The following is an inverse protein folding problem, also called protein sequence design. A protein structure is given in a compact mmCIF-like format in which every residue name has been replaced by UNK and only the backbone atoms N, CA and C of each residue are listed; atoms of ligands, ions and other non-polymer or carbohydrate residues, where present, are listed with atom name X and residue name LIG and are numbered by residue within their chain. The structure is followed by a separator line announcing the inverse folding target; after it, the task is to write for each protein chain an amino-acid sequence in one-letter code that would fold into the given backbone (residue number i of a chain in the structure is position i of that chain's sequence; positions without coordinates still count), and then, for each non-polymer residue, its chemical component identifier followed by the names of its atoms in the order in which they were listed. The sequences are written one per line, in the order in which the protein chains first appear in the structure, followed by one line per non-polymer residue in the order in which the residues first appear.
data_IF_653645417754
#
_entry.id   IF_653645417754
#
_cell.length_a   1.000
_cell.length_b   1.000
_cell.length_c   1.000
_cell.angle_alpha   90.00
_cell.angle_beta   90.00
_cell.angle_gamma   90.00
#
_symmetry.space_group_name_H-M   'P 1'
#
loop_
_entity.id
_entity.type
_entity.pdbx_description
1 polymer ?
#
# COMPACT_ATOMS: atom_id res chain seq x y z
N UNK A 1 8.95 4.27 27.25
CA UNK A 1 9.30 3.12 28.07
C UNK A 1 10.55 3.01 26.72
N UNK A 2 11.57 3.08 27.29
CA UNK A 2 12.57 2.06 26.27
C UNK A 2 13.15 1.35 26.56
N UNK A 3 12.82 0.06 25.60
CA UNK A 3 13.24 -1.06 25.05
C UNK A 3 14.48 -1.39 25.68
N UNK A 4 15.23 -1.81 26.47
CA UNK A 4 16.18 -2.60 26.35
C UNK A 4 17.13 -2.71 25.46
N UNK A 5 18.74 -2.48 25.39
CA UNK A 5 19.62 -2.55 23.65
C UNK A 5 19.41 -3.73 23.70
N UNK A 6 19.62 -4.77 24.16
CA UNK A 6 19.82 -6.29 24.05
C UNK A 6 18.56 -6.64 23.49
N UNK A 7 17.42 -6.35 23.67
CA UNK A 7 16.39 -6.78 23.03
C UNK A 7 16.05 -6.03 21.60
N UNK A 8 16.59 -4.96 20.97
CA UNK A 8 16.39 -4.24 19.98
C UNK A 8 16.86 -5.33 18.87
N UNK A 9 17.33 -6.35 18.59
CA UNK A 9 17.71 -7.43 17.88
C UNK A 9 16.50 -8.26 17.52
N UNK A 10 15.83 -8.70 18.53
CA UNK A 10 14.55 -9.65 19.06
C UNK A 10 13.29 -8.78 17.93
N UNK A 11 13.72 -7.01 17.84
CA UNK A 11 12.43 -6.48 17.49
C UNK A 11 12.60 -7.08 15.45
N UNK A 12 13.94 -6.44 15.51
CA UNK A 12 14.25 -6.90 14.19
C UNK A 12 14.19 -8.00 13.28
N UNK A 13 14.36 -9.07 14.04
CA UNK A 13 14.65 -10.29 13.96
C UNK A 13 13.37 -11.29 13.86
N UNK A 14 12.18 -10.72 15.11
CA UNK A 14 10.95 -11.86 15.02
C UNK A 14 10.10 -10.65 14.86
N UNK A 15 9.94 -9.48 15.26
CA UNK A 15 8.51 -8.67 15.27
C UNK A 15 8.58 -8.19 14.02
N UNK A 16 9.52 -7.59 13.15
CA UNK A 16 9.12 -6.92 11.80
C UNK A 16 8.71 -8.09 10.77
N UNK A 17 9.31 -9.16 11.08
CA UNK A 17 8.56 -9.67 9.93
C UNK A 17 7.60 -9.90 10.04
N UNK A 18 6.85 -10.77 10.91
CA UNK A 18 5.28 -10.98 11.16
C UNK A 18 4.60 -9.78 11.10
N UNK A 19 4.93 -8.56 11.89
CA UNK A 19 3.76 -7.49 11.49
C UNK A 19 4.28 -7.03 9.82
N UNK A 20 4.57 -7.40 9.22
CA UNK A 20 5.38 -6.96 8.07
C UNK A 20 4.29 -8.07 7.10
N UNK A 21 4.16 -8.89 7.14
CA UNK A 21 3.35 -10.27 6.67
C UNK A 21 1.66 -9.80 6.93
N UNK A 22 1.48 -9.51 8.21
CA UNK A 22 0.12 -9.23 8.51
C UNK A 22 -0.05 -7.82 7.56
N UNK A 23 0.14 -6.61 7.90
CA UNK A 23 0.25 -5.32 7.22
C UNK A 23 0.11 -5.65 5.48
N UNK A 24 0.47 -6.43 5.39
CA UNK A 24 0.40 -6.69 3.77
C UNK A 24 -1.02 -7.26 3.04
N UNK A 25 -0.87 -8.38 4.12
CA UNK A 25 -2.62 -8.82 4.00
C UNK A 25 -3.66 -7.99 4.01
N UNK A 26 -3.71 -7.26 5.29
CA UNK A 26 -4.65 -6.22 5.81
C UNK A 26 -4.56 -4.95 4.98
N UNK A 27 -3.43 -4.54 4.27
CA UNK A 27 -4.06 -3.63 3.11
C UNK A 27 -4.23 -4.38 1.96
N UNK A 28 -4.08 -5.20 1.38
CA UNK A 28 -5.02 -5.91 0.03
C UNK A 28 -6.72 -6.38 0.59
N UNK A 29 -6.67 -6.73 1.75
CA UNK A 29 -7.95 -6.84 2.00
C UNK A 29 -9.05 -5.52 2.32
N UNK A 30 -8.61 -4.87 2.76
CA UNK A 30 -8.80 -3.09 2.48
C UNK A 30 -9.06 -2.69 1.13
N UNK A 31 -8.23 -3.07 0.17
CA UNK A 31 -8.64 -2.66 -1.28
C UNK A 31 -9.71 -3.59 -1.72
N UNK A 32 -9.85 -5.09 -1.73
CA UNK A 32 -10.56 -6.15 -1.94
C UNK A 32 -12.30 -5.46 -1.27
N UNK A 33 -12.15 -5.08 -0.20
CA UNK A 33 -13.30 -4.56 0.23
C UNK A 33 -13.56 -3.14 -0.17
N UNK A 34 -13.01 -2.39 -0.55
CA UNK A 34 -13.54 -1.39 -1.20
C UNK A 34 -14.04 -1.42 -2.51
N UNK A 35 -13.40 -2.30 -3.48
CA UNK A 35 -14.09 -2.57 -4.53
C UNK A 35 -15.20 -3.42 -4.52
N UNK A 36 -15.27 -4.54 -3.62
CA UNK A 36 -16.94 -4.89 -3.66
C UNK A 36 -17.70 -3.92 -3.04
N UNK A 37 -17.31 -2.66 -2.10
CA UNK A 37 -18.41 -1.81 -1.72
C UNK A 37 -18.88 -1.07 -2.97
N UNK A 38 -17.94 -0.78 -4.04
CA UNK A 38 -18.03 0.01 -4.75
C UNK A 38 -18.84 -0.82 -6.22
N UNK A 39 -18.76 -1.94 -5.98
CA UNK A 39 -19.35 -2.92 -7.47
C UNK A 39 -20.88 -2.87 -6.39
N UNK A 40 -20.78 -3.07 -5.32
CA UNK A 40 -22.24 -3.14 -4.59
C UNK A 40 -23.10 -1.32 -4.90
N UNK A 41 -22.25 -0.15 -4.66
CA UNK A 41 -22.80 0.72 -5.02
C UNK A 41 -22.95 0.98 -6.35
N UNK A 42 -22.56 0.25 -7.29
CA UNK A 42 -23.12 0.23 -8.56
C UNK A 42 -21.91 1.63 -9.53
N UNK A 43 -21.04 1.61 -9.18
CA UNK A 43 -20.44 2.51 -9.70
C UNK A 43 -18.72 2.48 -10.05
N UNK A 44 -18.63 0.75 -9.62
CA UNK A 44 -17.38 0.22 -9.60
C UNK A 44 -16.55 0.58 -11.48
N UNK A 45 -18.08 0.12 -12.10
CA UNK A 45 -17.24 0.29 -13.86
C UNK A 45 -16.97 1.86 -14.36
N UNK A 46 -17.67 2.72 -13.73
CA UNK A 46 -17.30 3.89 -13.75
C UNK A 46 -15.82 4.68 -13.71
N UNK A 47 -15.53 4.34 -12.15
CA UNK A 47 -14.87 4.60 -11.12
C UNK A 47 -13.13 3.72 -11.72
N UNK A 48 -13.55 2.45 -12.33
CA UNK A 48 -12.14 1.85 -12.93
C UNK A 48 -12.16 2.36 -14.07
N UNK A 49 -12.71 2.71 -15.18
CA UNK A 49 -12.80 3.10 -16.46
C UNK A 49 -12.61 5.11 -16.38
N UNK A 50 -12.20 5.37 -14.87
CA UNK A 50 -12.28 6.96 -14.93
C UNK A 50 -13.20 7.37 -16.20
N UNK A 51 -14.43 7.06 -16.24
CA UNK A 51 -15.72 7.73 -16.94
C UNK A 51 -15.33 7.60 -17.97
N UNK A 52 -14.18 6.57 -18.90
CA UNK A 52 -14.28 6.34 -20.17
C UNK A 52 -15.88 5.27 -20.94
N UNK A 53 -15.92 4.74 -19.41
CA UNK A 53 -17.35 3.72 -19.85
C UNK A 53 -18.16 3.86 -18.90
N UNK A 54 -19.41 4.07 -19.99
CA UNK A 54 -21.33 4.52 -19.52
C UNK A 54 -21.35 6.22 -19.13
N UNK A 55 -22.01 6.34 -18.18
CA UNK A 55 -21.92 8.15 -17.77
C UNK A 55 -20.97 8.28 -16.74
N UNK A 56 -20.94 9.57 -17.59
CA UNK A 56 -19.33 10.25 -16.98
C UNK A 56 -20.07 11.20 -15.65
N UNK A 57 -19.94 10.57 -14.90
CA UNK A 57 -19.94 11.30 -13.08
C UNK A 57 -18.64 11.58 -12.56
N UNK A 58 -18.53 12.86 -12.37
CA UNK A 58 -17.38 13.60 -11.63
C UNK A 58 -17.15 12.75 -10.36
N UNK A 59 -18.15 12.40 -9.32
CA UNK A 59 -17.77 11.82 -8.47
C UNK A 59 -17.26 10.43 -8.55
N UNK A 60 -17.50 9.70 -9.37
CA UNK A 60 -16.92 8.58 -9.67
C UNK A 60 -15.65 8.24 -10.36
N UNK A 61 -15.48 9.57 -11.12
CA UNK A 61 -14.10 9.91 -11.68
C UNK A 61 -12.84 10.27 -10.69
N UNK A 62 -13.37 11.16 -9.91
CA UNK A 62 -12.61 11.45 -8.17
C UNK A 62 -12.31 10.24 -7.54
N UNK A 63 -13.26 9.63 -7.26
CA UNK A 63 -12.93 8.17 -6.31
C UNK A 63 -12.16 7.04 -7.59
N UNK A 64 -12.38 7.29 -8.16
CA UNK A 64 -11.52 6.39 -9.53
C UNK A 64 -9.95 6.23 -9.31
N UNK A 65 -9.88 7.75 -9.36
CA UNK A 65 -8.21 7.96 -9.23
C UNK A 65 -7.69 7.51 -8.12
N UNK A 66 -8.36 7.96 -6.77
CA UNK A 66 -8.11 7.33 -5.58
C UNK A 66 -8.20 5.69 -5.36
N UNK A 67 -8.67 5.27 -6.09
CA UNK A 67 -8.63 3.91 -5.88
C UNK A 67 -7.65 3.41 -6.71
N UNK A 68 -6.79 3.70 -7.74
CA UNK A 68 -6.23 3.72 -8.81
C UNK A 68 -4.52 4.09 -7.97
N UNK A 69 -4.90 4.79 -7.45
CA UNK A 69 -3.10 5.59 -6.42
C UNK A 69 -3.35 4.00 -5.31
N UNK A 70 -4.53 3.93 -4.60
CA UNK A 70 -4.79 2.75 -3.82
C UNK A 70 -3.91 1.26 -4.20
N UNK A 71 -3.95 0.97 -5.35
CA UNK A 71 -3.90 -0.39 -5.90
C UNK A 71 -2.50 -0.65 -6.93
N UNK A 72 -2.31 0.64 -6.86
CA UNK A 72 -0.78 1.06 -7.41
C UNK A 72 0.37 0.78 -6.02
N UNK A 73 -0.01 1.43 -4.88
CA UNK A 73 0.54 1.36 -3.75
C UNK A 73 0.67 -0.03 -2.97
N UNK A 74 -0.35 -0.79 -3.32
CA UNK A 74 -0.49 -2.21 -3.16
C UNK A 74 0.59 -2.98 -3.85
N UNK A 75 0.37 -2.54 -5.28
CA UNK A 75 0.91 -3.53 -6.30
C UNK A 75 3.64 -3.08 -5.74
N UNK A 76 3.16 -1.72 -5.18
CA UNK A 76 4.38 -1.68 -4.79
C UNK A 76 4.91 -2.33 -3.37
N UNK A 77 4.11 -2.24 -2.51
CA UNK A 77 3.68 -3.29 -1.35
C UNK A 77 4.67 -4.59 -1.78
N UNK A 78 3.24 -5.18 -2.82
CA UNK A 78 4.21 -6.68 -2.84
C UNK A 78 4.67 -6.87 -4.05
N UNK A 79 4.89 -6.40 -4.92
CA UNK A 79 5.75 -6.37 -5.90
C UNK A 79 7.63 -5.94 -5.80
N UNK A 80 7.37 -5.25 -5.38
CA UNK A 80 8.72 -4.17 -4.39
C UNK A 80 9.11 -3.93 -3.29
N UNK A 81 8.74 -3.93 -1.98
CA UNK A 81 8.73 -3.59 -1.62
C UNK A 81 9.11 -4.90 -0.39
N UNK A 82 8.21 -5.61 -0.67
CA UNK A 82 8.45 -7.12 0.29
C UNK A 82 9.73 -7.96 -0.47
N UNK A 83 9.99 -8.03 -1.57
CA UNK A 83 11.07 -8.97 -1.87
C UNK A 83 12.62 -8.39 -1.24
N UNK A 84 12.40 -6.76 -1.27
CA UNK A 84 13.87 -5.97 -1.04
C UNK A 84 13.34 -6.48 0.72
N UNK A 85 12.65 -6.64 1.43
CA UNK A 85 12.34 -6.50 2.64
C UNK A 85 12.65 -8.16 3.18
N UNK A 86 12.48 -9.12 2.28
CA UNK A 86 12.98 -10.51 2.80
C UNK A 86 14.42 -10.46 2.22
N UNK A 87 14.94 -9.83 1.49
CA UNK A 87 16.51 -9.48 1.36
C UNK A 87 17.12 -8.92 2.53
N UNK A 88 16.51 -7.68 3.29
CA UNK A 88 17.27 -6.94 4.36
C UNK A 88 16.79 -7.51 5.69
N UNK A 89 15.90 -8.40 5.99
CA UNK A 89 15.49 -8.97 7.35
C UNK A 89 16.52 -10.37 7.10
N UNK A 90 16.74 -10.37 6.25
CA UNK A 90 17.79 -11.98 6.29
C UNK A 90 16.23 -13.62 6.08
N UNK A 91 15.46 -12.98 5.76
CA UNK A 91 14.51 -13.89 5.53
C UNK A 91 14.97 -14.66 4.10
N UNK A 92 15.89 -14.58 3.16
CA UNK A 92 16.44 -14.64 1.70
C UNK A 92 17.94 -14.73 2.41
N UNK A 93 18.37 -15.41 1.78
CA UNK A 93 19.88 -15.35 1.85
C UNK A 93 20.50 -13.90 0.33
N UNK A 94 21.19 -13.35 0.90
CA UNK A 94 22.08 -12.13 0.26
C UNK A 94 23.02 -11.84 0.71
N UNK A 95 23.78 -10.96 -0.18
CA UNK A 95 25.00 -10.81 0.60
C UNK A 95 25.01 -9.66 1.18
N UNK A 96 26.07 -9.22 1.95
CA UNK A 96 26.18 -7.75 3.05
C UNK A 96 25.72 -6.35 1.98
N UNK A 97 26.22 -6.58 0.94
CA UNK A 97 25.86 -4.97 0.14
C UNK A 97 24.78 -5.27 -0.29
N UNK A 98 23.92 -6.80 -0.96
CA UNK A 98 22.49 -6.37 -1.57
C UNK A 98 21.90 -6.68 -0.47
N UNK A 99 21.92 -6.60 1.53
CA UNK A 99 20.96 -6.67 2.39
C UNK A 99 21.15 -5.01 2.34
N UNK A 100 21.73 -4.00 2.08
CA UNK A 100 22.23 -2.48 2.53
C UNK A 100 21.38 -1.75 0.90
N UNK A 101 21.31 -2.52 0.28
CA UNK A 101 20.88 -1.96 -1.10
C UNK A 101 19.47 -1.93 -1.27
N UNK A 102 19.20 -3.23 -0.59
CA UNK A 102 17.17 -3.41 -0.51
C UNK A 102 16.87 -3.01 0.74
N UNK A 103 17.52 -2.78 1.71
CA UNK A 103 17.03 -1.86 2.96
C UNK A 103 16.53 -0.60 2.53
N UNK A 104 17.55 0.10 1.68
CA UNK A 104 17.15 1.41 0.95
C UNK A 104 16.32 1.33 -0.01
N UNK A 105 15.74 0.62 -0.87
CA UNK A 105 15.04 0.40 -1.78
C UNK A 105 13.77 0.63 -0.86
N UNK A 106 13.45 -0.58 0.16
CA UNK A 106 12.05 -0.89 1.04
C UNK A 106 12.11 0.25 1.60
N UNK A 107 12.81 1.72 1.95
CA UNK A 107 12.62 2.44 2.84
C UNK A 107 12.26 3.66 2.10
N UNK A 108 12.64 3.74 0.70
CA UNK A 108 12.45 5.24 0.00
C UNK A 108 11.04 4.60 -1.22
N UNK A 109 10.70 3.18 -1.87
CA UNK A 109 9.35 3.45 -1.88
C UNK A 109 8.11 3.27 -0.36
N UNK A 110 8.40 2.43 0.85
CA UNK A 110 7.77 2.96 1.80
C UNK A 110 7.51 4.22 1.96
N UNK A 111 8.32 4.98 1.62
CA UNK A 111 7.98 7.13 1.61
C UNK A 111 7.02 7.55 0.25
N UNK A 112 7.73 6.98 -0.57
CA UNK A 112 6.88 7.06 -2.14
C UNK A 112 5.32 6.83 -1.37
N UNK A 113 5.02 5.11 -1.46
CA UNK A 113 3.87 5.38 -0.96
C UNK A 113 3.04 5.84 0.49
N UNK A 114 3.95 5.93 1.48
CA UNK A 114 3.15 7.29 2.28
C UNK A 114 2.66 8.67 1.37
N UNK A 115 3.58 9.29 1.03
CA UNK A 115 3.39 10.50 0.07
C UNK A 115 2.11 9.91 -0.75
N UNK A 116 1.94 9.22 -1.96
CA UNK A 116 0.92 8.91 -2.75
C UNK A 116 -0.35 8.91 -1.74
N UNK A 117 -0.24 8.20 -0.56
CA UNK A 117 -1.59 8.04 0.41
C UNK A 117 -2.22 9.43 0.37
N UNK A 118 -1.24 10.77 -0.01
CA UNK A 118 -2.22 12.00 0.58
C UNK A 118 -3.60 12.67 -0.73
N UNK A 119 -2.47 12.56 -1.99
CA UNK A 119 -3.65 12.91 -3.15
C UNK A 119 -5.06 11.71 -2.84
N UNK A 120 -4.45 10.45 -2.93
CA UNK A 120 -5.45 8.78 -2.75
C UNK A 120 -6.54 9.43 -1.71
N UNK A 121 -6.14 10.01 -0.34
CA UNK A 121 -6.95 10.24 1.09
C UNK A 121 -8.08 11.80 0.17
N UNK A 122 -6.85 12.39 -0.38
CA UNK A 122 -7.97 13.79 -0.82
C UNK A 122 -8.67 13.96 -1.76
N UNK A 123 -8.47 12.63 -2.92
CA UNK A 123 -9.77 12.32 -3.78
C UNK A 123 -10.91 11.39 -2.82
N UNK A 124 -10.67 10.50 -2.22
CA UNK A 124 -11.40 10.15 -1.94
C UNK A 124 -12.59 10.86 -0.64
N UNK A 125 -12.34 11.63 -0.17
CA UNK A 125 -12.73 12.37 0.97
C UNK A 125 -13.46 13.89 0.36
N UNK A 126 -12.82 13.99 -1.19
CA UNK A 126 -13.12 14.91 -2.48
C UNK A 126 -14.75 14.39 -2.50
N UNK A 127 -14.18 13.10 -3.04
CA UNK A 127 -15.81 12.92 -3.84
C UNK A 127 -16.82 12.51 -2.85
N UNK A 128 -16.49 12.06 -1.89
CA UNK A 128 -17.32 11.99 -0.56
C UNK A 128 -18.29 13.42 -0.26
N UNK A 129 -17.18 14.70 0.12
CA UNK A 129 -18.23 15.89 0.60
C UNK A 129 -18.43 16.83 -1.06
N UNK A 130 -17.88 16.69 -1.97
CA UNK A 130 -18.42 17.77 -3.02
C UNK A 130 -19.05 17.55 -4.00
N UNK A 131 -19.58 15.98 -3.47
CA UNK A 131 -20.44 15.46 -4.56
C UNK A 131 -21.28 15.00 -3.52
#
# INVERSE_FOLDING_TARGET
PNIPDEQKPAIGKVIAPAALFWFRWAALSTIITGLIVAYLSGYVNQAMTLGLVGETDPKSITIGIGMWLGIIMAYNVWMIIWPNQKKALGIIDATPEEKVKSARTAMLLSRTNTLLSFPMLLTMVGAQNLY
#
